data_IF_929934814398
#
_entry.id   IF_929934814398
#
_cell.length_a   1.000
_cell.length_b   1.000
_cell.length_c   1.000
_cell.angle_alpha   90.00
_cell.angle_beta   90.00
_cell.angle_gamma   90.00
#
_symmetry.space_group_name_H-M   'P 1'
#
loop_
_entity.id
_entity.type
_entity.pdbx_description
1 polymer ?
#
# COMPACT_ATOMS: atom_id res chain seq x y z
N UNK A 1 12.33 10.61 6.96
CA UNK A 1 11.34 10.20 6.17
C UNK A 1 10.53 11.36 6.20
N UNK A 2 9.61 11.49 5.23
CA UNK A 2 9.19 12.30 4.73
C UNK A 2 7.38 12.28 5.69
N UNK A 3 7.01 13.59 5.87
CA UNK A 3 5.28 13.41 6.67
C UNK A 3 4.45 13.40 5.63
N UNK A 4 4.33 12.19 5.07
CA UNK A 4 3.27 12.18 3.38
C UNK A 4 2.65 10.66 4.11
N UNK A 5 1.82 10.42 3.40
CA UNK A 5 0.98 9.18 3.13
C UNK A 5 0.83 8.77 1.59
N UNK A 6 0.89 7.70 1.25
CA UNK A 6 0.83 7.42 -0.21
C UNK A 6 -0.14 6.77 -0.20
N UNK A 7 -1.62 6.74 -0.48
CA UNK A 7 -2.89 6.22 -0.54
C UNK A 7 -2.93 5.35 -2.08
N UNK A 8 -3.07 4.15 -1.52
CA UNK A 8 -3.12 3.40 -3.22
C UNK A 8 -4.64 2.36 -2.95
N UNK A 9 -5.34 2.66 -4.05
CA UNK A 9 -7.06 2.48 -4.10
C UNK A 9 -7.11 1.26 -5.21
N UNK A 10 -5.58 0.86 -5.47
CA UNK A 10 -5.85 -0.35 -6.70
C UNK A 10 -4.70 -1.20 -6.82
N UNK A 11 -4.49 -2.24 -7.11
CA UNK A 11 -3.50 -2.94 -7.24
C UNK A 11 -2.80 -3.06 -8.72
N UNK A 12 -3.63 -1.59 -9.46
CA UNK A 12 -2.97 -1.28 -10.48
C UNK A 12 -2.77 0.08 -10.64
N UNK A 13 -1.64 0.55 -11.52
CA UNK A 13 -1.47 2.03 -11.60
C UNK A 13 -1.79 2.72 -12.74
N UNK A 14 -3.02 3.19 -12.82
CA UNK A 14 -3.72 3.85 -14.19
C UNK A 14 -4.59 3.05 -14.96
N UNK A 15 -5.30 3.68 -15.74
CA UNK A 15 -6.17 2.66 -16.72
C UNK A 15 -6.56 3.13 -17.95
N UNK A 16 -6.90 2.15 -19.07
CA UNK A 16 -7.56 1.36 -19.07
C UNK A 16 -6.93 0.18 -18.68
N UNK A 17 -5.61 -0.10 -18.87
CA UNK A 17 -4.45 -1.60 -19.28
C UNK A 17 -4.28 -1.96 -17.67
N UNK A 18 -4.55 -3.21 -17.72
CA UNK A 18 -4.55 -3.77 -16.37
C UNK A 18 -3.43 -4.21 -16.01
N UNK A 19 -2.54 -4.78 -17.33
CA UNK A 19 -1.11 -5.41 -17.81
C UNK A 19 -0.40 -4.85 -17.23
N UNK A 20 -0.59 -3.67 -18.14
CA UNK A 20 0.44 -2.31 -17.99
C UNK A 20 0.45 -1.37 -16.74
N UNK A 21 -0.73 -1.86 -15.97
CA UNK A 21 -1.24 -1.11 -14.59
C UNK A 21 -0.18 -1.70 -13.43
N UNK A 22 -0.11 -3.02 -14.01
CA UNK A 22 0.09 -3.82 -12.60
C UNK A 22 1.83 -3.66 -12.92
N UNK A 23 2.18 -3.72 -13.93
CA UNK A 23 3.69 -3.18 -14.39
C UNK A 23 3.77 -1.91 -13.74
N UNK A 24 3.56 -0.95 -14.20
CA UNK A 24 3.92 0.16 -13.50
C UNK A 24 3.46 0.44 -11.82
N UNK A 25 2.50 -0.69 -11.21
CA UNK A 25 2.65 -0.36 -9.55
C UNK A 25 3.64 -1.21 -9.02
N UNK A 26 3.99 -1.94 -9.71
CA UNK A 26 5.32 -3.04 -9.74
C UNK A 26 6.55 -1.93 -9.68
N UNK A 27 6.61 -1.37 -11.23
CA UNK A 27 7.86 -0.57 -10.57
C UNK A 27 8.12 0.88 -9.52
N UNK A 28 6.62 1.66 -9.87
CA UNK A 28 6.27 2.30 -8.50
C UNK A 28 6.80 1.97 -7.36
N UNK A 29 6.25 1.27 -6.61
CA UNK A 29 6.81 0.45 -5.40
C UNK A 29 8.16 -0.26 -5.06
N UNK A 30 8.62 -0.62 -6.01
CA UNK A 30 10.06 -1.48 -5.85
C UNK A 30 10.83 0.06 -6.30
N UNK A 31 10.92 0.92 -7.01
CA UNK A 31 11.61 2.32 -6.87
C UNK A 31 11.41 3.09 -5.71
N UNK A 32 10.09 2.90 -5.38
CA UNK A 32 9.96 3.70 -3.72
C UNK A 32 10.79 3.11 -2.75
N UNK A 33 11.16 1.93 -2.87
CA UNK A 33 11.85 1.33 -1.36
C UNK A 33 13.22 1.32 -1.37
N UNK A 34 13.69 2.04 -2.69
CA UNK A 34 14.89 1.99 -2.91
C UNK A 34 15.34 3.93 -2.46
N UNK A 35 14.82 4.58 -2.51
CA UNK A 35 14.92 6.00 -2.09
C UNK A 35 14.78 6.10 -1.16
N UNK A 36 16.09 7.56 -0.72
CA UNK A 36 16.69 7.74 0.28
C UNK A 36 15.25 8.64 0.83
N UNK A 37 14.12 9.05 0.39
CA UNK A 37 13.09 10.21 1.12
C UNK A 37 12.07 9.00 1.04
N UNK A 38 11.25 8.60 2.12
CA UNK A 38 9.89 7.68 1.72
C UNK A 38 9.01 8.31 2.64
N UNK A 39 7.98 7.88 2.62
CA UNK A 39 6.58 8.44 3.29
C UNK A 39 6.36 7.62 4.52
N UNK A 40 5.83 8.51 5.47
CA UNK A 40 5.74 7.72 6.38
C UNK A 40 4.57 6.92 6.67
N UNK A 41 3.73 6.52 5.57
CA UNK A 41 2.36 5.90 5.68
C UNK A 41 2.31 5.21 4.21
N UNK A 42 1.89 4.30 4.06
CA UNK A 42 1.21 3.83 2.84
C UNK A 42 0.27 2.87 3.25
N UNK A 43 -0.85 3.52 2.72
CA UNK A 43 -2.51 3.26 3.11
C UNK A 43 -3.21 2.30 1.88
N UNK A 44 -3.42 0.94 2.16
CA UNK A 44 -3.98 0.30 0.35
C UNK A 44 -5.23 -0.13 1.50
N UNK A 45 -6.30 0.33 0.43
CA UNK A 45 -7.59 0.38 0.14
C UNK A 45 -8.07 -0.34 -1.13
N UNK A 46 -9.27 -0.75 -1.09
CA UNK A 46 -9.74 -1.37 -2.22
C UNK A 46 -8.51 -2.55 -3.12
N UNK A 47 -8.75 -2.11 -3.93
CA UNK A 47 -7.60 -3.43 -4.55
C UNK A 47 -6.38 -3.37 -4.70
N UNK A 48 -6.05 -1.91 -3.82
CA UNK A 48 -4.84 -2.10 -3.31
C UNK A 48 -4.56 -2.69 -2.16
N UNK A 49 -5.34 -3.55 -1.64
CA UNK A 49 -4.55 -4.38 -0.12
C UNK A 49 -4.11 -5.98 -0.53
N UNK A 50 -4.73 -5.98 -2.10
CA UNK A 50 -3.94 -7.27 -3.00
C UNK A 50 -2.04 -7.11 -3.36
N UNK A 51 -2.13 -6.17 -2.78
CA UNK A 51 -0.86 -5.94 -3.26
C UNK A 51 0.38 -6.09 -2.16
N UNK A 52 -0.35 -6.28 -0.78
CA UNK A 52 0.20 -7.16 0.46
C UNK A 52 -0.24 -8.41 0.52
N UNK A 53 -0.56 -9.05 -0.42
CA UNK A 53 -0.98 -10.28 -0.34
C UNK A 53 0.42 -11.38 -0.13
N UNK A 54 0.45 -12.19 0.08
CA UNK A 54 1.33 -13.35 0.25
C UNK A 54 1.54 -13.80 -1.20
N UNK A 55 2.42 -14.00 -1.94
CA UNK A 55 2.87 -14.38 -2.96
C UNK A 55 2.51 -13.55 -3.85
N UNK A 56 1.97 -11.97 -3.59
CA UNK A 56 2.30 -11.02 -4.78
C UNK A 56 3.71 -10.37 -4.61
N UNK A 57 4.36 -10.06 -6.05
CA UNK A 57 5.66 -9.40 -5.94
C UNK A 57 5.68 -8.10 -5.80
N UNK A 58 4.77 -7.48 -5.39
CA UNK A 58 4.38 -6.17 -4.52
C UNK A 58 5.12 -6.34 -2.93
N UNK A 59 4.35 -7.74 -2.43
CA UNK A 59 4.88 -7.62 -0.90
C UNK A 59 6.03 -7.54 -0.73
N UNK A 60 6.75 -7.90 -1.58
CA UNK A 60 8.63 -7.69 -0.85
C UNK A 60 8.74 -6.21 -1.10
N UNK A 61 8.43 -5.35 -1.66
CA UNK A 61 9.12 -4.17 -1.82
C UNK A 61 8.12 -3.56 -0.64
N UNK A 62 6.87 -3.78 -0.24
CA UNK A 62 5.77 -3.26 0.56
C UNK A 62 6.69 -3.66 2.18
N UNK A 63 7.13 -4.56 2.38
CA UNK A 63 7.65 -5.34 3.45
C UNK A 63 9.48 -4.65 3.69
N UNK A 64 9.78 -4.47 2.42
CA UNK A 64 11.16 -3.62 2.52
C UNK A 64 11.11 -2.01 3.08
N UNK A 65 10.08 -1.88 2.79
CA UNK A 65 9.67 -0.27 2.99
C UNK A 65 9.16 -0.09 4.52
N UNK A 66 8.28 -1.33 5.11
CA UNK A 66 8.23 -1.86 6.69
C UNK A 66 9.52 -1.83 7.20
N UNK A 67 10.07 -2.43 6.81
CA UNK A 67 11.78 -2.51 7.34
C UNK A 67 12.48 -1.57 7.45
N UNK A 68 11.81 -0.08 7.09
CA UNK A 68 12.85 1.33 6.73
C UNK A 68 11.90 2.06 7.71
N UNK A 69 10.91 1.54 8.30
CA UNK A 69 9.52 1.97 9.14
C UNK A 69 8.99 2.92 8.55
N UNK A 70 8.37 2.51 7.27
CA UNK A 70 7.07 2.88 6.60
C UNK A 70 5.87 2.49 7.40
N UNK A 71 4.90 2.67 8.04
CA UNK A 71 3.93 2.11 8.36
C UNK A 71 3.08 1.57 7.21
N UNK A 72 2.74 0.38 6.84
CA UNK A 72 2.03 -0.03 5.99
C UNK A 72 0.51 -0.51 6.50
N UNK A 73 -0.71 0.32 6.13
CA UNK A 73 -2.01 -0.11 6.66
C UNK A 73 -2.87 -0.57 5.47
N UNK A 74 -3.17 -1.72 5.51
CA UNK A 74 -4.42 -2.23 4.88
C UNK A 74 -5.71 -1.54 5.20
N UNK A 75 -6.87 -1.61 4.66
CA UNK A 75 -8.22 -1.61 5.00
C UNK A 75 -8.92 -2.95 5.50
N UNK A 76 -9.28 -2.85 6.95
CA UNK A 76 -10.06 -4.32 7.51
C UNK A 76 -11.03 -4.70 6.64
N UNK A 77 -11.90 -4.01 6.18
CA UNK A 77 -13.27 -3.95 5.36
C UNK A 77 -12.95 -4.45 3.68
N UNK A 78 -11.52 -3.92 3.46
CA UNK A 78 -11.27 -4.55 2.11
C UNK A 78 -10.42 -5.76 2.00
N UNK A 79 -9.81 -5.94 3.52
CA UNK A 79 -9.36 -7.39 3.67
C UNK A 79 -9.91 -8.36 3.60
N UNK A 80 -10.95 -8.11 4.79
CA UNK A 80 -12.42 -9.03 4.84
C UNK A 80 -12.80 -9.35 3.57
N UNK A 81 -13.46 -8.29 2.65
CA UNK A 81 -14.35 -8.61 1.22
C UNK A 81 -13.65 -9.56 0.21
N UNK A 82 -11.99 -9.14 0.34
CA UNK A 82 -11.45 -10.06 -0.70
C UNK A 82 -10.87 -11.64 0.14
N UNK A 83 -11.61 -11.57 1.39
CA UNK A 83 -10.86 -13.13 2.14
C UNK A 83 -9.34 -13.04 1.75
N UNK A 84 -8.72 -11.87 2.56
CA UNK A 84 -7.10 -11.88 2.78
C UNK A 84 -6.62 -11.87 4.06
N UNK A 85 -7.44 -11.72 5.19
CA UNK A 85 -6.97 -12.15 7.08
C UNK A 85 -6.37 -12.52 7.17
N UNK A 86 -5.86 -13.96 6.43
CA UNK A 86 -4.81 -14.91 6.48
C UNK A 86 -3.78 -14.74 5.47
N UNK A 87 -3.52 -14.06 4.79
CA UNK A 87 -2.94 -14.38 3.59
C UNK A 87 -2.12 -12.65 3.40
N UNK A 88 -2.22 -11.91 4.61
CA UNK A 88 -1.14 -10.68 4.15
C UNK A 88 0.25 -10.94 4.99
N UNK A 89 1.25 -10.65 3.72
CA UNK A 89 2.55 -10.77 4.13
C UNK A 89 3.26 -9.83 4.08
N UNK A 90 2.65 -8.50 4.38
CA UNK A 90 3.52 -7.15 4.43
C UNK A 90 2.20 -6.08 5.82
N UNK A 91 2.91 -5.46 6.30
CA UNK A 91 2.03 -4.23 7.28
C UNK A 91 0.79 -4.94 8.04
N UNK A 92 -0.07 -4.29 8.14
CA UNK A 92 -0.89 -3.95 9.72
C UNK A 92 -1.98 -3.74 9.21
N UNK A 93 -3.08 -4.82 9.62
CA UNK A 93 -4.53 -4.30 9.04
C UNK A 93 -5.23 -3.16 10.25
N UNK A 94 -6.02 -2.31 9.59
CA UNK A 94 -6.76 -1.35 10.55
C UNK A 94 -8.08 -0.75 9.52
N UNK A 95 -8.96 -0.05 10.56
CA UNK A 95 -10.30 0.29 10.55
C UNK A 95 -9.92 1.79 9.97
N UNK A 96 -11.14 2.06 8.88
CA UNK A 96 -11.41 3.58 8.34
C UNK A 96 -11.09 4.45 9.59
N UNK A 97 -12.19 4.49 10.70
CA UNK A 97 -11.53 5.20 11.47
C UNK A 97 -10.31 5.82 11.58
N UNK A 98 -9.12 4.99 11.95
CA UNK A 98 -8.38 5.00 12.14
C UNK A 98 -7.00 5.66 11.20
N UNK A 99 -7.93 5.26 9.39
CA UNK A 99 -7.49 5.28 8.56
C UNK A 99 -7.13 7.15 8.45
N UNK A 100 -8.69 7.24 8.37
CA UNK A 100 -9.16 8.67 8.80
C UNK A 100 -8.24 9.78 9.21
N UNK A 101 -8.26 9.27 10.37
CA UNK A 101 -6.74 9.99 11.50
C UNK A 101 -5.95 10.52 10.87
N UNK A 102 -5.33 9.10 10.01
CA UNK A 102 -3.61 9.51 9.46
C UNK A 102 -3.91 10.20 8.47
N UNK A 103 -4.78 10.10 7.63
CA UNK A 103 -5.16 10.83 6.02
C UNK A 103 -5.65 12.15 6.54
N UNK A 104 -5.87 12.97 7.77
CA UNK A 104 -6.36 13.81 8.17
C UNK A 104 -4.68 14.64 8.63
N UNK A 105 -4.28 14.25 9.23
CA UNK A 105 -2.86 14.51 10.20
C UNK A 105 -1.76 14.79 8.85
N UNK A 106 -1.78 14.01 7.66
CA UNK A 106 -0.38 13.98 6.75
C UNK A 106 -0.72 14.91 5.48
N UNK A 107 0.12 14.92 4.56
CA UNK A 107 -0.16 15.19 3.14
C UNK A 107 -0.38 13.67 2.84
N UNK A 108 -1.49 13.75 1.33
CA UNK A 108 -1.51 12.65 0.86
C UNK A 108 -1.49 12.63 -0.51
N UNK A 109 -0.63 11.99 -0.92
CA UNK A 109 -0.24 11.50 -2.67
C UNK A 109 -1.17 10.06 -2.88
N UNK A 110 -2.67 10.39 -3.75
CA UNK A 110 -3.33 9.25 -4.04
C UNK A 110 -2.86 8.83 -5.13
N UNK A 111 -2.62 7.72 -5.18
CA UNK A 111 -2.44 6.89 -6.83
C UNK A 111 -3.83 5.60 -6.94
#
# INVERSE_FOLDING_TARGET
MLNEVVLVGSDTLGSPDEKLGALLMSNFLRLLSQREQIPSHIILWNGGVKLAANGAETMEFLKALEGRGVRIISCRTCIEYFGLENSIGAGEIDGMAQIQNILSEHRVLSI
#
